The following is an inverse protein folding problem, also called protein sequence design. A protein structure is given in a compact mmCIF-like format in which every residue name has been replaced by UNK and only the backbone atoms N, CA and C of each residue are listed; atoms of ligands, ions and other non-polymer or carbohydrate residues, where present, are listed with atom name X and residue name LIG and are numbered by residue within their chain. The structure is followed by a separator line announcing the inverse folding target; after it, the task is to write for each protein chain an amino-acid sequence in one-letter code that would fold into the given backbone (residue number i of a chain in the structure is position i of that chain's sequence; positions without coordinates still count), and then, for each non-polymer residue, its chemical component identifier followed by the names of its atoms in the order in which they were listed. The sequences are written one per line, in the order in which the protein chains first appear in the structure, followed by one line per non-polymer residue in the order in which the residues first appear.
data_IF_558020789647
#
_entry.id   IF_558020789647
#
_cell.length_a   1.000
_cell.length_b   1.000
_cell.length_c   1.000
_cell.angle_alpha   90.00
_cell.angle_beta   90.00
_cell.angle_gamma   90.00
#
_symmetry.space_group_name_H-M   'P 1'
#
loop_
_entity.id
_entity.type
_entity.pdbx_description
1 polymer ?
#
# COMPACT_ATOMS: atom_id res chain seq x y z
N UNK A 1 -5.89 -0.60 -3.96
CA UNK A 1 -5.02 0.01 -2.68
C UNK A 1 -6.16 0.45 -1.48
N UNK A 2 -7.48 1.55 -2.01
CA UNK A 2 -8.15 1.35 -0.94
C UNK A 2 -8.67 0.89 0.14
N UNK A 3 -9.07 -0.54 -0.53
CA UNK A 3 -9.64 -1.64 0.37
C UNK A 3 -8.39 -2.00 1.30
N UNK A 4 -7.34 -2.43 0.64
CA UNK A 4 -6.26 -2.79 1.47
C UNK A 4 -6.00 -1.48 2.60
N UNK A 5 -5.92 -0.71 2.82
CA UNK A 5 -5.78 0.38 3.40
C UNK A 5 -6.85 0.43 4.37
N UNK A 6 -8.09 0.03 4.60
CA UNK A 6 -9.20 -0.27 5.05
C UNK A 6 -9.31 -1.60 6.28
N UNK A 7 -8.52 -2.38 5.77
CA UNK A 7 -8.68 -3.83 6.10
C UNK A 7 -7.16 -3.93 6.97
N UNK A 8 -6.21 -3.01 6.89
CA UNK A 8 -5.42 -3.05 7.68
C UNK A 8 -5.55 -1.74 9.11
N UNK A 9 -6.25 -1.21 9.09
CA UNK A 9 -6.95 -0.33 9.97
C UNK A 9 -6.94 1.16 9.65
N UNK A 10 -6.66 1.26 8.59
CA UNK A 10 -5.95 2.65 7.80
C UNK A 10 -7.21 3.47 7.79
N UNK A 11 -7.69 4.66 8.06
CA UNK A 11 -8.79 5.64 7.85
C UNK A 11 -9.45 6.00 6.31
N UNK A 12 -7.54 6.46 5.87
CA UNK A 12 -7.38 7.34 4.43
C UNK A 12 -6.26 6.02 3.90
N UNK A 13 -6.50 6.19 2.50
CA UNK A 13 -5.50 5.00 1.61
C UNK A 13 -4.57 6.25 1.20
N UNK A 14 -4.68 7.62 1.61
CA UNK A 14 -3.68 8.75 1.33
C UNK A 14 -2.78 8.68 2.08
N UNK A 15 -3.20 8.36 3.55
CA UNK A 15 -2.21 8.31 4.65
C UNK A 15 -1.37 6.81 4.16
N UNK A 16 -2.02 5.72 4.15
CA UNK A 16 -1.51 4.60 4.25
C UNK A 16 -0.65 4.96 3.19
N UNK A 17 -0.41 5.35 1.86
CA UNK A 17 0.39 5.23 0.59
C UNK A 17 1.58 6.13 1.21
N UNK A 18 1.48 6.98 1.80
CA UNK A 18 2.91 7.98 2.34
C UNK A 18 3.31 7.23 3.72
N UNK A 19 2.95 6.59 4.16
CA UNK A 19 3.48 5.75 5.10
C UNK A 19 4.31 4.61 4.62
N UNK A 20 3.56 3.84 4.06
CA UNK A 20 3.89 3.19 3.14
C UNK A 20 5.16 2.99 2.74
N UNK A 21 5.19 4.18 1.43
CA UNK A 21 6.11 4.57 0.75
C UNK A 21 7.47 5.26 1.72
N UNK A 22 6.78 5.22 3.38
CA UNK A 22 8.61 5.84 3.64
C UNK A 22 9.14 4.74 4.69
N UNK A 23 8.19 4.22 4.59
CA UNK A 23 8.97 2.38 5.39
C UNK A 23 9.41 1.55 4.10
N UNK A 24 8.77 1.26 3.14
CA UNK A 24 9.12 0.11 2.15
C UNK A 24 9.95 0.85 1.24
N UNK A 25 9.83 2.42 0.92
CA UNK A 25 10.49 3.06 -0.21
C UNK A 25 10.20 3.16 -1.36
N UNK A 26 8.75 1.98 -1.56
CA UNK A 26 8.30 2.08 -2.74
C UNK A 26 6.35 2.18 -2.48
N UNK A 27 5.87 2.38 -3.61
CA UNK A 27 4.31 2.21 -3.69
C UNK A 27 3.91 1.05 -3.78
N UNK A 28 2.63 1.17 -2.67
CA UNK A 28 2.03 -0.07 -2.50
C UNK A 28 1.42 -1.00 -3.42
N UNK A 29 1.20 -0.12 -4.73
CA UNK A 29 0.57 -0.61 -6.04
C UNK A 29 2.56 -1.25 -6.78
N UNK A 30 3.20 -0.85 -6.65
CA UNK A 30 4.38 -1.62 -6.80
C UNK A 30 4.97 -2.63 -6.02
N UNK A 31 4.38 -2.82 -4.93
CA UNK A 31 4.69 -3.65 -4.40
C UNK A 31 3.85 -5.26 -4.66
N UNK A 32 3.15 -4.64 -5.17
CA UNK A 32 1.95 -5.50 -5.17
C UNK A 32 1.99 -6.37 -6.55
N UNK A 33 2.83 -5.47 -7.72
CA UNK A 33 2.85 -5.67 -9.16
C UNK A 33 3.64 -6.82 -8.90
N UNK A 34 4.79 -6.47 -7.80
CA UNK A 34 6.38 -7.49 -8.22
C UNK A 34 5.68 -8.76 -7.08
N UNK A 35 4.18 -9.23 -6.72
CA UNK A 35 4.00 -10.30 -6.23
C UNK A 35 2.76 -11.23 -6.88
N UNK A 36 2.55 -10.33 -8.12
CA UNK A 36 1.22 -10.64 -8.84
C UNK A 36 1.63 -11.40 -10.37
N UNK A 37 2.92 -11.86 -10.57
CA UNK A 37 3.25 -12.43 -11.84
C UNK A 37 4.18 -14.05 -11.67
N UNK A 38 3.37 -15.06 -11.26
CA UNK A 38 3.05 -16.51 -11.31
C UNK A 38 2.11 -16.85 -11.36
#
# INVERSE_FOLDING_TARGET
MGAVAFAVGFNSPSYFSRSFRKEFEMSPSRYREGGGKA
#
